data_IF_991001497308
#
_entry.id   IF_991001497308
#
_cell.length_a   1.000
_cell.length_b   1.000
_cell.length_c   1.000
_cell.angle_alpha   90.00
_cell.angle_beta   90.00
_cell.angle_gamma   90.00
#
_symmetry.space_group_name_H-M   'P 1'
#
loop_
_entity.id
_entity.type
_entity.pdbx_description
1 polymer ?
#
# COMPACT_ATOMS: atom_id res chain seq x y z
N UNK A 1 -5.13 -28.44 -11.94
CA UNK A 1 -5.04 -27.67 -10.96
C UNK A 1 -6.13 -27.01 -11.28
N UNK A 2 -6.76 -26.49 -9.78
CA UNK A 2 -8.17 -25.66 -9.42
C UNK A 2 -7.79 -24.06 -9.94
N UNK A 3 -7.32 -23.76 -10.72
CA UNK A 3 -7.15 -22.74 -11.53
C UNK A 3 -5.95 -22.20 -12.56
N UNK A 4 -6.56 -22.53 -14.11
CA UNK A 4 -5.44 -22.00 -14.86
C UNK A 4 -4.46 -20.67 -14.32
N UNK A 5 -2.79 -20.45 -15.26
CA UNK A 5 -2.11 -19.45 -15.03
C UNK A 5 -2.68 -18.47 -15.90
N UNK A 6 -2.26 -17.38 -15.58
CA UNK A 6 -2.31 -16.57 -15.95
C UNK A 6 -0.71 -16.11 -16.59
N UNK A 7 -0.88 -15.68 -18.02
CA UNK A 7 0.79 -15.53 -18.76
C UNK A 7 0.95 -14.08 -18.16
N UNK A 8 2.04 -14.23 -17.18
CA UNK A 8 2.33 -12.51 -16.93
C UNK A 8 3.45 -11.87 -17.42
N UNK A 9 4.24 -12.99 -18.55
CA UNK A 9 5.11 -12.05 -19.71
C UNK A 9 3.89 -11.34 -20.88
N UNK A 10 2.74 -12.22 -20.96
CA UNK A 10 2.03 -11.31 -22.04
C UNK A 10 1.16 -10.36 -21.61
N UNK A 11 0.67 -10.69 -20.16
CA UNK A 11 0.55 -8.88 -19.39
C UNK A 11 1.22 -7.66 -19.65
N UNK A 12 2.54 -8.09 -19.64
CA UNK A 12 3.95 -6.65 -19.85
C UNK A 12 3.98 -6.59 -20.93
N UNK A 13 3.95 -7.56 -21.83
CA UNK A 13 3.92 -7.06 -23.30
C UNK A 13 2.84 -6.28 -23.99
N UNK A 14 1.55 -6.81 -23.21
CA UNK A 14 0.85 -6.22 -24.11
C UNK A 14 0.45 -4.28 -23.30
N UNK A 15 1.01 -4.53 -21.96
CA UNK A 15 0.72 -3.34 -21.42
C UNK A 15 2.07 -2.40 -22.36
N UNK A 16 3.73 -2.59 -22.67
CA UNK A 16 4.18 -1.66 -23.24
C UNK A 16 3.74 -1.56 -24.39
N UNK A 17 2.80 -2.43 -25.45
CA UNK A 17 1.82 -2.52 -26.75
C UNK A 17 1.23 -0.65 -26.36
N UNK A 18 0.39 -1.12 -25.24
CA UNK A 18 -0.89 -0.49 -24.99
C UNK A 18 0.19 1.39 -24.87
N UNK A 19 0.61 1.06 -23.83
CA UNK A 19 1.75 2.64 -23.62
C UNK A 19 2.22 3.00 -24.69
N UNK A 20 3.06 2.58 -25.87
CA UNK A 20 3.35 2.68 -26.47
C UNK A 20 2.35 3.39 -27.73
N UNK A 21 1.25 2.87 -27.76
CA UNK A 21 0.00 3.67 -28.69
C UNK A 21 -0.63 4.62 -28.36
N UNK A 22 -0.71 4.59 -26.97
CA UNK A 22 -0.74 5.84 -26.43
C UNK A 22 -0.02 6.73 -25.32
N UNK A 23 0.60 7.55 -26.44
CA UNK A 23 1.46 8.13 -25.01
C UNK A 23 1.33 9.22 -24.46
N UNK A 24 -0.03 9.65 -24.57
CA UNK A 24 -0.98 10.79 -23.71
C UNK A 24 -1.23 10.22 -22.43
N UNK A 25 -0.89 8.99 -22.49
CA UNK A 25 -1.47 8.46 -20.50
C UNK A 25 -0.45 9.20 -20.00
N UNK A 26 0.33 9.83 -19.79
CA UNK A 26 0.95 10.69 -19.00
C UNK A 26 0.54 11.75 -18.63
N UNK A 27 -0.48 12.61 -19.30
CA UNK A 27 -0.83 13.13 -19.04
C UNK A 27 -2.09 13.22 -17.64
N UNK A 28 -2.55 11.78 -17.84
CA UNK A 28 -3.59 11.33 -16.29
C UNK A 28 -2.93 10.38 -15.32
N UNK A 29 -1.34 10.45 -15.60
CA UNK A 29 -0.98 10.30 -14.27
C UNK A 29 -0.22 11.38 -14.16
N UNK A 30 0.10 12.29 -14.43
CA UNK A 30 0.35 13.76 -13.78
C UNK A 30 0.41 14.16 -12.67
N UNK A 31 -1.05 14.07 -12.17
CA UNK A 31 -1.25 14.70 -10.59
C UNK A 31 -0.87 13.76 -9.85
N UNK A 32 -1.27 12.15 -9.72
CA UNK A 32 -0.77 11.15 -9.21
C UNK A 32 0.74 11.53 -8.80
N UNK A 33 1.73 10.91 -10.36
CA UNK A 33 2.83 11.43 -10.07
C UNK A 33 3.34 12.38 -8.94
N UNK A 34 2.89 13.75 -9.40
CA UNK A 34 3.36 15.07 -8.51
C UNK A 34 2.87 15.00 -7.06
N UNK A 35 1.78 13.92 -6.72
CA UNK A 35 1.20 13.65 -5.50
C UNK A 35 2.68 12.91 -4.38
N UNK A 36 2.96 12.09 -5.56
CA UNK A 36 3.75 11.07 -4.91
C UNK A 36 5.20 11.29 -4.47
N UNK A 37 5.84 12.46 -5.62
CA UNK A 37 6.94 13.52 -5.65
C UNK A 37 6.54 14.07 -4.14
N UNK A 38 5.63 14.68 -3.96
CA UNK A 38 5.33 15.83 -2.40
C UNK A 38 5.36 14.70 -1.41
N UNK A 39 4.56 13.69 -1.54
CA UNK A 39 4.40 13.13 -0.14
C UNK A 39 6.03 12.17 -0.06
N UNK A 40 6.87 12.17 -0.63
CA UNK A 40 8.71 11.90 -0.50
C UNK A 40 9.34 13.09 0.42
N UNK A 41 8.71 14.61 0.27
CA UNK A 41 9.27 15.01 1.37
C UNK A 41 8.65 15.04 2.35
N UNK A 42 7.50 14.07 3.06
CA UNK A 42 7.03 14.30 4.13
C UNK A 42 7.81 13.56 5.17
N UNK A 43 7.97 14.02 5.77
CA UNK A 43 8.98 13.07 6.97
C UNK A 43 7.98 13.29 8.61
N UNK A 44 7.19 12.57 8.46
CA UNK A 44 6.34 12.77 10.21
C UNK A 44 7.26 11.99 10.95
N UNK A 45 8.33 11.26 11.22
CA UNK A 45 8.96 10.98 12.45
C UNK A 45 10.05 11.79 12.91
N UNK A 46 10.45 13.39 11.97
CA UNK A 46 11.16 14.59 12.57
C UNK A 46 9.94 15.18 13.25
N UNK A 47 8.97 15.24 13.70
CA UNK A 47 7.91 15.59 14.54
C UNK A 47 7.60 15.02 15.43
N UNK A 48 8.07 13.89 15.51
CA UNK A 48 7.83 12.79 17.05
C UNK A 48 9.13 13.56 17.57
N UNK A 49 8.84 13.83 19.34
CA UNK A 49 9.81 14.14 20.17
C UNK A 49 10.97 13.43 20.58
N UNK A 50 12.11 13.07 20.49
CA UNK A 50 12.90 11.93 21.56
C UNK A 50 12.32 11.22 22.53
N UNK A 51 12.00 12.06 23.21
CA UNK A 51 11.52 11.20 24.78
C UNK A 51 9.92 10.80 24.27
N UNK A 52 9.44 10.49 23.03
CA UNK A 52 7.90 9.65 22.69
C UNK A 52 7.66 8.76 23.27
N UNK A 53 8.68 7.59 23.74
CA UNK A 53 8.70 6.85 23.84
C UNK A 53 8.24 6.72 25.31
N UNK A 54 9.19 7.31 25.99
CA UNK A 54 9.10 7.48 27.82
C UNK A 54 8.02 7.57 28.26
N UNK A 55 7.34 8.14 27.71
CA UNK A 55 5.53 8.68 28.22
C UNK A 55 4.55 7.57 27.78
N UNK A 56 3.41 7.85 28.46
CA UNK A 56 2.25 6.89 28.61
C UNK A 56 1.58 6.66 27.33
N UNK A 57 1.62 5.07 26.95
CA UNK A 57 1.09 4.90 25.55
C UNK A 57 0.17 5.85 25.31
N UNK A 58 -0.98 6.01 25.79
CA UNK A 58 -2.12 7.11 25.04
C UNK A 58 -1.15 8.63 24.60
N UNK A 59 -0.49 8.86 25.58
CA UNK A 59 0.54 10.31 24.79
C UNK A 59 1.31 9.91 23.83
N UNK A 60 1.80 8.94 24.11
CA UNK A 60 2.74 8.32 22.70
C UNK A 60 1.75 7.79 21.53
N UNK A 61 1.01 7.85 21.54
CA UNK A 61 0.01 7.30 20.17
C UNK A 61 -0.97 8.39 20.08
N UNK A 62 -0.97 9.40 20.73
CA UNK A 62 -1.57 10.59 19.99
C UNK A 62 -0.49 11.46 19.41
N UNK A 63 0.66 11.79 20.07
CA UNK A 63 1.77 12.61 19.35
C UNK A 63 1.85 11.80 17.79
N UNK A 64 1.90 10.65 17.76
CA UNK A 64 2.14 9.39 16.54
C UNK A 64 1.19 10.01 15.67
N UNK A 65 -0.24 9.86 16.45
CA UNK A 65 -1.61 10.08 15.08
C UNK A 65 -1.28 11.09 14.96
N UNK A 66 -0.82 12.60 15.84
CA UNK A 66 -0.41 13.97 14.96
C UNK A 66 0.49 14.22 14.17
N UNK A 67 1.58 13.66 14.31
CA UNK A 67 2.56 13.78 13.19
C UNK A 67 2.23 12.70 11.75
N UNK A 68 1.57 11.50 12.15
CA UNK A 68 1.20 10.71 10.70
C UNK A 68 -0.31 11.51 9.92
N UNK A 69 -0.98 12.32 10.88
CA UNK A 69 -1.98 12.50 10.78
C UNK A 69 -2.29 12.99 9.16
N UNK A 70 -1.50 14.32 8.40
CA UNK A 70 -1.22 14.75 7.58
C UNK A 70 -1.06 13.79 6.19
N UNK A 71 0.41 13.03 6.57
CA UNK A 71 0.52 12.13 5.60
C UNK A 71 -0.39 11.33 5.25
N UNK A 72 -1.36 10.83 6.09
CA UNK A 72 -2.19 10.21 5.62
C UNK A 72 -3.34 10.26 5.06
N UNK A 73 -3.68 11.75 5.41
CA UNK A 73 -4.69 12.36 4.58
C UNK A 73 -4.07 12.23 2.71
N UNK A 74 -2.84 12.78 2.60
CA UNK A 74 -2.20 13.25 1.66
C UNK A 74 -2.03 11.61 0.77
N UNK A 75 -1.57 10.94 1.36
CA UNK A 75 -1.92 9.24 0.85
C UNK A 75 -2.98 8.85 0.36
N UNK A 76 -4.11 8.99 1.01
CA UNK A 76 -5.27 8.66 0.89
C UNK A 76 -6.11 9.39 -0.51
N UNK A 77 -6.50 11.28 -0.94
CA UNK A 77 -6.08 11.52 -1.61
C UNK A 77 -5.57 10.86 -2.86
N UNK A 78 -4.06 10.97 -3.36
CA UNK A 78 -3.24 10.34 -3.79
C UNK A 78 -3.87 9.19 -4.23
N UNK A 79 -4.34 8.08 -3.72
CA UNK A 79 -5.17 7.02 -3.62
C UNK A 79 -6.70 7.40 -4.81
N UNK A 80 -7.12 8.29 -3.97
CA UNK A 80 -7.90 8.53 -5.30
C UNK A 80 -7.58 8.91 -6.54
N UNK A 81 -7.02 10.34 -6.48
CA UNK A 81 -5.93 10.31 -8.13
C UNK A 81 -5.58 8.95 -8.69
N UNK A 82 -5.17 8.34 -7.95
CA UNK A 82 -4.39 7.16 -8.72
C UNK A 82 -5.69 6.38 -9.12
N UNK A 83 -6.92 5.86 -8.68
CA UNK A 83 -7.81 5.44 -8.90
C UNK A 83 -8.52 6.30 -10.00
N UNK A 84 -8.68 7.52 -9.93
CA UNK A 84 -8.90 8.58 -11.21
C UNK A 84 -8.35 8.09 -12.39
N UNK A 85 -7.48 8.38 -12.32
CA UNK A 85 -6.14 7.85 -13.29
C UNK A 85 -6.54 6.33 -14.14
N UNK A 86 -6.84 5.36 -13.17
CA UNK A 86 -7.29 4.23 -13.88
C UNK A 86 -8.70 4.09 -14.31
N UNK A 87 -9.51 4.86 -13.71
CA UNK A 87 -10.78 4.84 -15.00
C UNK A 87 -10.62 5.25 -15.69
N UNK A 88 -9.90 6.67 -16.03
CA UNK A 88 -9.83 7.11 -16.99
C UNK A 88 -8.92 5.99 -17.96
N UNK A 89 -7.53 4.96 -17.58
CA UNK A 89 -7.06 4.39 -18.22
C UNK A 89 -8.28 3.50 -18.65
N UNK A 90 -9.37 2.66 -18.10
CA UNK A 90 -10.23 1.73 -18.45
C UNK A 90 -11.16 2.05 -19.32
N UNK A 91 -11.32 3.82 -19.77
CA UNK A 91 -12.27 4.40 -20.35
C UNK A 91 -11.47 4.06 -21.79
N UNK A 92 -10.69 4.38 -21.66
CA UNK A 92 -9.50 4.37 -22.86
C UNK A 92 -9.92 2.86 -23.89
N UNK A 93 -9.57 1.76 -22.55
CA UNK A 93 -9.59 0.78 -23.09
C UNK A 93 -10.84 -0.07 -23.39
N UNK A 94 -12.34 0.72 -23.30
CA UNK A 94 -13.41 0.36 -23.36
C UNK A 94 -13.48 1.47 -25.04
N UNK A 95 -13.54 2.38 -24.63
CA UNK A 95 -13.18 3.42 -26.03
C UNK A 95 -12.28 3.97 -26.73
N UNK A 96 -11.40 3.52 -27.57
CA UNK A 96 -10.19 4.33 -28.10
C UNK A 96 -10.21 5.48 -28.75
N UNK A 97 -11.14 6.60 -28.77
CA UNK A 97 -11.77 8.18 -29.28
C UNK A 97 -11.71 8.63 -27.84
N UNK A 98 -11.37 7.96 -26.49
CA UNK A 98 -11.35 8.76 -24.99
C UNK A 98 -10.29 9.81 -25.18
N UNK A 99 -10.95 11.15 -24.89
CA UNK A 99 -9.77 12.13 -24.83
C UNK A 99 -9.09 12.20 -23.48
N UNK A 100 -7.51 11.81 -24.09
CA UNK A 100 -6.69 11.83 -22.51
C UNK A 100 -6.24 13.46 -21.86
N UNK A 101 -6.90 13.68 -20.95
CA UNK A 101 -6.21 15.26 -20.36
C UNK A 101 -5.94 14.83 -18.80
N UNK A 102 -5.20 15.65 -18.40
CA UNK A 102 -5.13 16.11 -16.84
C UNK A 102 -6.04 15.76 -16.07
N UNK A 103 -7.33 16.71 -16.82
CA UNK A 103 -8.62 16.44 -15.97
C UNK A 103 -9.60 14.78 -15.22
N UNK A 104 -8.67 14.15 -16.62
CA UNK A 104 -9.42 12.88 -16.84
C UNK A 104 -9.14 11.99 -15.40
N UNK A 105 -8.00 12.16 -14.86
CA UNK A 105 -7.82 11.79 -13.59
C UNK A 105 -8.51 12.56 -12.14
N UNK A 106 -9.32 13.86 -12.65
CA UNK A 106 -10.19 14.26 -11.67
C UNK A 106 -11.49 13.50 -11.81
N UNK A 107 -11.96 12.31 -12.70
CA UNK A 107 -13.08 11.93 -12.92
C UNK A 107 -14.39 11.63 -11.96
N UNK A 108 -13.07 10.91 -10.85
CA UNK A 108 -13.86 10.56 -9.62
C UNK A 108 -14.25 11.39 -8.30
N UNK A 109 -13.62 12.70 -8.92
CA UNK A 109 -14.08 14.05 -7.85
C UNK A 109 -15.38 14.48 -8.72
N UNK A 110 -16.00 13.79 -9.07
CA UNK A 110 -17.21 14.65 -9.55
C UNK A 110 -18.89 13.79 -9.07
N UNK A 111 -19.36 14.79 -8.58
CA UNK A 111 -20.65 14.42 -6.98
C UNK A 111 -21.17 13.62 -7.10
N UNK A 112 -21.50 12.88 -8.37
CA UNK A 112 -22.22 11.49 -8.25
C UNK A 112 -21.54 10.59 -8.12
N UNK A 113 -20.36 10.91 -8.44
CA UNK A 113 -19.30 9.41 -8.15
C UNK A 113 -18.38 9.42 -6.81
N UNK A 114 -18.02 10.36 -6.23
CA UNK A 114 -16.90 10.61 -5.44
C UNK A 114 -17.66 10.10 -4.19
N UNK A 115 -19.13 10.06 -3.61
CA UNK A 115 -18.96 9.63 -2.30
C UNK A 115 -18.81 7.69 -2.53
N UNK A 116 -19.32 7.24 -3.74
CA UNK A 116 -18.99 5.77 -3.35
C UNK A 116 -17.77 5.29 -3.70
N UNK A 117 -17.01 6.55 -4.54
CA UNK A 117 -15.37 5.78 -4.29
C UNK A 117 -14.48 6.21 -2.86
N UNK A 118 -14.86 7.19 -2.36
CA UNK A 118 -14.39 8.10 -0.87
C UNK A 118 -15.07 6.82 -0.36
N UNK A 119 -15.77 6.10 -0.39
CA UNK A 119 -16.48 4.57 0.70
C UNK A 119 -15.74 3.91 0.79
N UNK A 120 -15.42 3.59 -0.90
CA UNK A 120 -15.69 1.85 -1.01
C UNK A 120 -13.63 2.02 -0.64
N UNK A 121 -12.86 2.97 -1.17
CA UNK A 121 -11.56 3.27 -0.79
C UNK A 121 -11.82 3.57 0.75
N UNK A 122 -11.88 4.18 1.46
CA UNK A 122 -11.63 4.28 2.83
C UNK A 122 -12.54 3.13 3.79
N UNK A 123 -13.53 2.35 3.43
CA UNK A 123 -13.80 1.13 3.86
C UNK A 123 -12.28 -0.43 3.34
N UNK A 124 -11.73 -0.36 2.30
CA UNK A 124 -10.84 -0.78 2.05
C UNK A 124 -9.22 -0.86 2.93
N UNK A 125 -9.20 0.73 2.85
CA UNK A 125 -8.05 1.17 4.03
C UNK A 125 -8.75 0.62 5.82
N UNK A 126 -9.63 0.64 5.49
CA UNK A 126 -9.63 0.48 7.21
C UNK A 126 -9.69 -0.76 7.16
N UNK A 127 -10.48 -2.29 6.61
CA UNK A 127 -9.77 -3.35 6.45
C UNK A 127 -8.45 -3.67 6.73
N UNK A 128 -7.91 -3.09 5.40
CA UNK A 128 -6.28 -3.09 5.64
C UNK A 128 -5.81 -2.93 6.86
N UNK A 129 -6.17 -1.68 7.41
CA UNK A 129 -5.35 -1.14 9.04
C UNK A 129 -5.83 -2.06 9.95
N UNK A 130 -7.17 -2.85 10.14
CA UNK A 130 -7.63 -3.97 10.62
C UNK A 130 -6.35 -4.87 11.03
N UNK A 131 -5.99 -5.61 9.69
CA UNK A 131 -4.82 -6.57 9.01
C UNK A 131 -3.64 -6.14 9.48
N UNK A 132 -3.84 -5.31 9.85
CA UNK A 132 -1.85 -4.63 10.07
C UNK A 132 -1.54 -4.71 11.59
N UNK A 133 -3.01 -4.81 12.55
CA UNK A 133 -2.56 -4.40 13.80
C UNK A 133 -1.59 -4.92 14.62
N UNK A 134 -1.25 -6.67 13.94
CA UNK A 134 0.01 -7.84 14.75
C UNK A 134 0.78 -6.75 14.15
N UNK A 135 0.88 -6.11 13.03
CA UNK A 135 2.23 -5.60 13.12
C UNK A 135 2.39 -3.81 13.08
N UNK A 136 1.63 -3.14 13.71
CA UNK A 136 1.70 -1.91 14.93
C UNK A 136 1.99 -2.43 16.29
N UNK A 137 2.00 -3.27 16.94
CA UNK A 137 1.98 -4.07 17.96
C UNK A 137 3.68 -4.38 18.14
N UNK A 138 3.99 -5.14 16.82
CA UNK A 138 5.30 -5.32 16.32
C UNK A 138 6.51 -4.42 16.77
N UNK A 139 5.74 -3.41 15.73
CA UNK A 139 6.75 -2.24 15.97
C UNK A 139 6.73 -1.49 17.39
N UNK A 140 5.48 -1.34 18.28
CA UNK A 140 5.83 -0.78 19.31
C UNK A 140 6.58 -1.95 20.22
N UNK A 141 6.60 -2.97 20.14
CA UNK A 141 7.51 -3.80 20.71
C UNK A 141 9.44 -3.51 20.43
N UNK A 142 9.26 -3.59 19.39
CA UNK A 142 10.70 -3.35 18.75
C UNK A 142 11.41 -1.95 19.28
N UNK A 143 10.60 -0.69 19.45
CA UNK A 143 10.71 0.77 19.74
C UNK A 143 10.80 0.88 21.45
N UNK A 144 10.23 -0.09 22.18
CA UNK A 144 10.09 -0.52 23.52
C UNK A 144 11.14 -1.26 23.62
N UNK A 145 11.85 -2.15 23.09
CA UNK A 145 13.23 -2.72 23.53
C UNK A 145 14.03 -1.86 22.92
N UNK A 146 14.51 -1.30 22.49
CA UNK A 146 15.51 0.34 21.95
C UNK A 146 15.46 1.40 23.26
N UNK A 147 14.40 1.57 23.95
CA UNK A 147 14.33 2.27 24.71
C UNK A 147 14.50 1.94 26.15
N UNK A 148 14.48 0.50 26.19
CA UNK A 148 15.10 -0.03 27.51
C UNK A 148 16.52 -0.68 27.29
N UNK A 149 16.81 -0.64 25.86
CA UNK A 149 18.15 -0.72 25.97
C UNK A 149 19.19 0.71 26.30
N UNK A 150 18.57 1.86 25.38
CA UNK A 150 19.14 3.49 25.81
C UNK A 150 18.99 3.73 27.25
N UNK A 151 17.98 2.94 28.18
CA UNK A 151 17.93 3.73 29.39
C UNK A 151 18.93 2.59 30.01
N UNK A 152 19.46 1.45 29.58
CA UNK A 152 20.23 0.59 30.28
C UNK A 152 21.95 1.52 30.21
N UNK A 153 22.30 1.30 29.01
CA UNK A 153 22.93 2.14 28.31
C UNK A 153 23.82 3.53 29.53
N UNK A 154 22.66 4.23 29.74
CA UNK A 154 22.46 5.22 30.19
C UNK A 154 22.95 5.69 31.85
N UNK A 155 22.38 4.25 32.49
CA UNK A 155 22.47 3.92 33.69
C UNK A 155 23.97 3.09 34.12
N UNK A 156 24.38 2.39 32.92
CA UNK A 156 25.55 1.73 33.25
C UNK A 156 27.06 2.48 32.19
N UNK A 157 27.39 3.40 32.66
CA UNK A 157 28.76 3.96 32.01
C UNK A 157 29.85 3.10 31.74
N UNK A 158 29.66 1.78 32.55
CA UNK A 158 30.47 0.62 32.02
C UNK A 158 30.66 -0.27 31.09
N UNK A 159 29.54 0.07 30.17
CA UNK A 159 29.35 -0.69 28.80
C UNK A 159 30.51 -0.50 28.13
N UNK A 160 30.77 -1.36 27.09
CA UNK A 160 30.32 -3.13 27.48
C UNK A 160 30.91 -4.00 28.51
N UNK A 161 31.61 -3.49 29.21
CA UNK A 161 32.13 -4.42 30.10
C UNK A 161 31.65 -4.44 31.19
N UNK A 162 30.19 -5.13 31.23
CA UNK A 162 29.20 -5.36 32.36
C UNK A 162 29.77 -6.65 32.96
N UNK A 163 29.32 -7.03 34.21
CA UNK A 163 28.95 -7.83 34.96
C UNK A 163 27.86 -8.75 34.65
N UNK A 164 27.95 -10.16 33.81
CA UNK A 164 26.82 -11.06 33.45
C UNK A 164 26.19 -11.49 34.23
N UNK A 165 26.69 -11.81 35.47
CA UNK A 165 25.95 -12.66 36.69
C UNK A 165 25.55 -11.43 37.25
N UNK A 166 25.36 -10.66 37.13
CA UNK A 166 24.47 -9.80 38.22
C UNK A 166 23.06 -9.80 37.60
N UNK A 167 22.48 -9.56 38.72
CA UNK A 167 20.63 -10.05 38.66
C UNK A 167 19.83 -8.85 37.75
N UNK A 168 20.30 -7.88 38.13
CA UNK A 168 20.69 -6.97 37.16
C UNK A 168 20.44 -6.56 35.37
N UNK A 169 21.53 -7.27 35.38
CA UNK A 169 22.45 -7.54 33.74
C UNK A 169 21.45 -8.29 33.45
N UNK A 170 21.16 -9.87 34.19
CA UNK A 170 20.39 -11.14 33.36
C UNK A 170 18.99 -10.29 33.63
N UNK A 171 17.96 -9.60 34.07
CA UNK A 171 16.38 -9.02 34.30
C UNK A 171 16.70 -8.08 33.03
N UNK A 172 17.66 -7.35 32.96
CA UNK A 172 17.48 -6.31 31.54
C UNK A 172 17.66 -7.53 30.19
N UNK A 173 18.66 -8.58 30.02
CA UNK A 173 18.61 -9.51 28.40
C UNK A 173 17.49 -10.04 28.45
N UNK A 174 17.07 -10.64 29.85
CA UNK A 174 16.01 -11.62 29.61
C UNK A 174 14.71 -10.73 28.87
N UNK A 175 14.57 -9.38 29.55
CA UNK A 175 13.70 -8.40 29.07
C UNK A 175 13.21 -7.90 27.75
N UNK A 176 14.66 -7.51 27.61
CA UNK A 176 14.56 -6.74 26.29
C UNK A 176 15.03 -7.92 25.10
N UNK A 177 15.51 -9.29 25.60
CA UNK A 177 15.31 -10.66 24.58
C UNK A 177 14.25 -10.37 24.01
N UNK A 178 12.68 -10.66 25.01
CA UNK A 178 11.58 -10.94 25.02
C UNK A 178 10.95 -9.87 24.38
N UNK A 179 11.27 -8.55 24.60
CA UNK A 179 10.30 -7.75 23.51
C UNK A 179 10.84 -7.60 22.02
N UNK A 180 11.97 -8.07 21.99
CA UNK A 180 12.76 -7.64 20.71
C UNK A 180 12.59 -8.90 19.75
N UNK A 181 12.82 -10.25 20.15
CA UNK A 181 11.96 -11.15 19.68
C UNK A 181 10.81 -11.29 19.21
N UNK A 182 9.97 -11.10 20.61
CA UNK A 182 8.27 -11.34 20.41
C UNK A 182 8.00 -10.21 19.13
N UNK A 183 8.99 -9.29 18.97
CA UNK A 183 8.33 -7.57 18.09
C UNK A 183 9.04 -8.34 16.58
N UNK A 184 9.74 -9.30 16.16
CA UNK A 184 10.33 -9.90 15.19
C UNK A 184 9.05 -10.76 14.90
N UNK A 185 8.96 -11.94 15.83
CA UNK A 185 7.63 -12.89 15.78
C UNK A 185 6.31 -12.36 15.33
N UNK A 186 5.66 -10.95 15.54
CA UNK A 186 4.97 -10.23 15.66
C UNK A 186 4.76 -9.71 14.42
N UNK A 187 5.59 -9.23 13.71
CA UNK A 187 5.67 -8.58 12.59
C UNK A 187 6.22 -9.57 11.51
N UNK A 188 6.85 -11.13 11.57
CA UNK A 188 6.75 -11.68 10.52
C UNK A 188 5.30 -12.64 10.37
N UNK A 189 4.80 -12.70 11.38
CA UNK A 189 2.90 -13.38 11.76
C UNK A 189 1.93 -12.39 10.87
N UNK A 190 2.17 -10.96 11.18
CA UNK A 190 1.35 -10.22 10.88
C UNK A 190 1.79 -9.54 9.72
N UNK A 191 3.19 -9.78 8.81
CA UNK A 191 2.94 -9.77 7.55
C UNK A 191 2.45 -11.14 7.02
N UNK A 192 2.45 -12.21 6.62
CA UNK A 192 2.07 -13.29 6.71
C UNK A 192 0.37 -13.39 6.77
N UNK A 193 -0.19 -12.72 7.45
CA UNK A 193 -1.43 -12.07 7.77
C UNK A 193 -1.86 -11.28 6.53
N UNK A 194 -1.11 -10.19 6.86
CA UNK A 194 -1.48 -8.52 5.67
C UNK A 194 -1.00 -9.09 4.75
N UNK A 195 -0.59 -9.63 4.27
CA UNK A 195 0.15 -9.72 2.38
C UNK A 195 -1.27 -10.56 1.93
N UNK A 196 -1.79 -11.83 2.08
CA UNK A 196 -2.95 -11.87 1.54
C UNK A 196 -3.75 -11.45 1.43
N UNK A 197 -4.20 -10.37 2.22
CA UNK A 197 -5.36 -9.84 2.31
C UNK A 197 -5.73 -8.40 1.30
N UNK A 198 -4.05 -7.61 1.47
CA UNK A 198 -3.69 -6.67 0.69
C UNK A 198 -4.24 -7.43 -0.92
N UNK A 199 -3.50 -8.31 -1.30
CA UNK A 199 -3.57 -9.04 -2.64
C UNK A 199 -5.10 -9.22 -3.09
N UNK A 200 -5.86 -9.51 -1.65
CA UNK A 200 -7.31 -10.15 -1.88
C UNK A 200 -8.12 -8.53 -1.98
N UNK A 201 -8.21 -7.70 -1.85
CA UNK A 201 -8.29 -6.13 -2.10
C UNK A 201 -7.71 -5.50 -3.42
N UNK A 202 -7.36 -5.95 -4.06
CA UNK A 202 -6.33 -5.63 -4.87
C UNK A 202 -6.87 -4.88 -6.52
N UNK A 203 -7.91 -5.44 -6.42
CA UNK A 203 -8.65 -5.06 -7.41
C UNK A 203 -9.97 -4.33 -7.04
N UNK A 204 -10.46 -3.96 -6.15
CA UNK A 204 -11.35 -3.14 -5.64
C UNK A 204 -11.68 -1.70 -6.53
N UNK A 205 -10.28 -1.21 -7.02
CA UNK A 205 -10.15 0.32 -7.54
C UNK A 205 -10.79 -0.35 -8.88
N UNK A 206 -10.06 -1.34 -9.80
CA UNK A 206 -11.19 -1.60 -10.90
C UNK A 206 -12.48 -1.90 -11.05
N UNK A 207 -12.67 -2.89 -9.89
CA UNK A 207 -14.04 -2.85 -9.63
C UNK A 207 -14.57 -2.14 -9.36
N UNK A 208 -14.65 -1.46 -8.64
CA UNK A 208 -15.30 0.26 -8.41
C UNK A 208 -15.74 0.76 -9.53
N UNK A 209 -14.29 1.37 -10.71
CA UNK A 209 -14.40 1.62 -11.88
C UNK A 209 -15.25 1.43 -12.92
N UNK A 210 -15.61 -0.12 -13.02
CA UNK A 210 -16.54 -0.89 -13.99
C UNK A 210 -18.21 -1.06 -13.17
N UNK A 211 -17.80 -0.70 -12.02
CA UNK A 211 -19.92 -0.44 -11.19
C UNK A 211 -19.94 0.75 -11.65
N UNK A 212 -19.14 1.83 -11.35
CA UNK A 212 -19.42 3.05 -11.30
C UNK A 212 -20.07 3.43 -12.98
N UNK A 213 -20.06 3.30 -14.32
CA UNK A 213 -20.82 3.17 -15.46
C UNK A 213 -22.04 2.23 -15.31
N UNK A 214 -21.92 1.55 -14.33
CA UNK A 214 -23.42 0.37 -14.01
C UNK A 214 -24.33 0.94 -13.33
N UNK A 215 -24.16 1.93 -12.91
CA UNK A 215 -24.88 2.69 -10.56
C UNK A 215 -24.23 2.27 -9.80
N UNK A 216 -24.91 2.63 -8.63
CA UNK A 216 -24.26 2.38 -7.62
C UNK A 216 -24.06 1.33 -6.89
N UNK A 217 -23.18 0.36 -6.69
CA UNK A 217 -22.93 -1.01 -5.51
C UNK A 217 -22.28 -0.37 -4.66
N UNK A 218 -22.86 -0.89 -3.63
CA UNK A 218 -22.16 -1.10 -1.99
C UNK A 218 -21.03 -1.43 -2.09
N UNK A 219 -20.54 -0.61 -1.22
CA UNK A 219 -18.94 -0.38 -1.17
C UNK A 219 -18.52 -2.43 -0.57
N UNK A 220 -19.09 -2.74 -0.06
CA UNK A 220 -18.92 -4.31 0.90
C UNK A 220 -18.63 -4.77 -0.17
N UNK A 221 -19.73 -4.86 -1.09
CA UNK A 221 -20.11 -6.01 -1.87
C UNK A 221 -18.73 -5.78 -3.06
N UNK A 222 -18.22 -4.43 -3.15
CA UNK A 222 -16.87 -4.44 -4.30
C UNK A 222 -16.06 -5.20 -3.60
N UNK A 223 -15.99 -4.74 -2.71
CA UNK A 223 -14.65 -5.51 -1.47
C UNK A 223 -14.88 -7.10 -1.55
N UNK A 224 -16.01 -7.57 -1.57
CA UNK A 224 -16.11 -8.87 -1.55
C UNK A 224 -16.08 -9.56 -2.49
N UNK A 225 -17.00 -9.04 -3.77
CA UNK A 225 -16.29 -9.23 -5.16
C UNK A 225 -14.83 -9.27 -5.67
N UNK A 226 -13.57 -8.78 -5.34
CA UNK A 226 -12.79 -8.75 -5.51
C UNK A 226 -11.75 -9.70 -4.60
N UNK A 227 -12.12 -10.02 -3.13
CA UNK A 227 -11.67 -10.98 -2.75
C UNK A 227 -12.41 -12.31 -3.58
N UNK A 228 -13.36 -12.32 -4.00
CA UNK A 228 -13.81 -13.67 -4.83
C UNK A 228 -12.91 -13.49 -5.88
N UNK A 229 -12.70 -12.54 -6.93
CA UNK A 229 -11.88 -12.80 -8.03
C UNK A 229 -10.52 -13.24 -7.60
N UNK A 230 -9.80 -12.53 -6.52
CA UNK A 230 -8.35 -13.15 -6.26
C UNK A 230 -8.09 -14.58 -5.58
N UNK A 231 -9.46 -14.96 -5.93
CA UNK A 231 -9.50 -16.48 -5.25
C UNK A 231 -8.37 -17.62 -6.34
N UNK A 232 -7.55 -17.95 -5.65
CA UNK A 232 -6.28 -18.87 -6.77
C UNK A 232 -5.36 -18.14 -7.49
N UNK A 233 -5.32 -16.33 -7.86
CA UNK A 233 -4.36 -15.43 -8.49
C UNK A 233 -3.83 -14.49 -7.39
N UNK A 234 -4.01 -14.63 -6.04
CA UNK A 234 -3.11 -14.04 -5.22
C UNK A 234 -1.78 -13.93 -5.17
N UNK A 235 -1.07 -15.03 -5.33
CA UNK A 235 0.59 -15.12 -5.48
C UNK A 235 0.73 -14.79 -7.07
N UNK A 236 -0.05 -15.21 -8.18
CA UNK A 236 0.40 -14.44 -9.16
C UNK A 236 0.37 -12.86 -9.35
N UNK A 237 -0.41 -12.78 -8.73
CA UNK A 237 -0.29 -10.54 -8.37
C UNK A 237 1.05 -10.54 -8.02
N UNK A 238 1.11 -11.27 -6.19
CA UNK A 238 2.64 -10.97 -5.87
C UNK A 238 3.73 -11.24 -6.89
N UNK A 239 3.99 -12.29 -7.93
CA UNK A 239 4.60 -12.07 -8.69
C UNK A 239 5.12 -11.23 -9.90
N UNK A 240 3.61 -10.48 -10.39
CA UNK A 240 3.69 -9.65 -10.98
C UNK A 240 4.41 -8.49 -10.34
N UNK A 241 3.55 -8.49 -9.05
CA UNK A 241 4.62 -7.20 -8.35
C UNK A 241 6.01 -7.42 -8.18
N UNK A 242 6.39 -8.06 -7.86
CA UNK A 242 7.90 -8.49 -7.68
C UNK A 242 9.05 -8.35 -9.29
N UNK A 243 8.02 -8.87 -10.23
CA UNK A 243 8.47 -8.36 -11.52
C UNK A 243 8.80 -6.86 -12.04
N UNK A 244 7.76 -6.29 -11.25
CA UNK A 244 7.85 -4.63 -11.79
C UNK A 244 8.58 -4.23 -10.58
N UNK A 245 9.36 -4.47 -9.74
CA UNK A 245 9.79 -4.12 -8.32
C UNK A 245 11.31 -3.35 -8.82
N UNK A 246 12.06 -3.52 -10.39
CA UNK A 246 13.06 -3.00 -10.57
C UNK A 246 12.43 -1.54 -10.79
N UNK A 247 11.23 -1.44 -11.13
CA UNK A 247 10.64 0.08 -11.83
C UNK A 247 10.44 1.08 -10.70
N UNK A 248 9.72 0.46 -9.26
CA UNK A 248 9.43 0.46 -7.85
C UNK A 248 11.37 1.45 -7.05
N UNK A 249 12.43 0.43 -7.67
CA UNK A 249 13.24 0.69 -7.02
C UNK A 249 14.42 1.99 -7.99
N UNK A 250 13.97 1.93 -9.43
CA UNK A 250 14.23 3.53 -10.12
C UNK A 250 13.42 4.51 -9.81
N UNK A 251 12.27 4.46 -9.53
CA UNK A 251 11.34 5.38 -9.25
C UNK A 251 12.12 5.84 -7.72
N UNK A 252 12.84 5.09 -6.73
CA UNK A 252 13.01 5.48 -5.58
C UNK A 252 14.53 6.36 -5.70
N UNK A 253 15.37 6.20 -6.83
CA UNK A 253 16.46 6.75 -6.93
C UNK A 253 16.62 7.99 -7.37
N UNK A 254 15.70 8.24 -8.50
CA UNK A 254 15.24 9.38 -8.85
C UNK A 254 13.78 10.06 -8.03
N UNK A 255 14.00 9.80 -6.62
CA UNK A 255 13.26 10.85 -5.62
C UNK A 255 11.85 10.81 -6.31
N UNK A 256 11.49 9.89 -7.16
CA UNK A 256 9.37 10.18 -7.47
C UNK A 256 9.41 10.37 -8.86
N UNK A 257 11.02 11.06 -9.69
CA UNK A 257 10.67 11.92 -10.54
C UNK A 257 9.97 11.16 -11.52
N UNK A 258 10.81 9.66 -11.60
CA UNK A 258 10.43 8.73 -12.86
C UNK A 258 9.07 8.35 -12.55
N UNK A 259 8.55 8.90 -11.54
CA UNK A 259 6.72 8.62 -11.81
C UNK A 259 5.62 9.00 -12.74
N UNK A 260 6.50 9.81 -13.61
CA UNK A 260 5.69 10.20 -15.04
C UNK A 260 5.75 9.16 -15.74
N UNK A 261 6.54 8.56 -15.84
CA UNK A 261 6.56 7.67 -16.77
C UNK A 261 6.07 6.11 -16.05
N UNK A 262 7.11 5.77 -14.95
CA UNK A 262 6.57 4.41 -14.39
C UNK A 262 5.24 4.17 -13.61
N UNK A 263 4.25 4.96 -13.24
CA UNK A 263 2.99 4.98 -12.82
C UNK A 263 2.50 4.56 -13.82
N UNK A 264 2.24 4.99 -15.06
CA UNK A 264 1.21 4.26 -16.05
C UNK A 264 1.20 2.99 -16.09
N UNK A 265 3.12 3.00 -16.55
CA UNK A 265 3.39 1.44 -16.81
C UNK A 265 3.41 0.50 -15.75
N UNK A 266 3.08 0.95 -14.32
CA UNK A 266 2.81 -0.35 -13.34
C UNK A 266 0.90 -0.28 -13.06
N UNK A 267 0.32 0.82 -13.51
CA UNK A 267 -1.15 0.94 -13.53
C UNK A 267 -1.60 0.22 -14.55
N UNK A 268 -1.06 0.16 -15.76
CA UNK A 268 -1.85 -0.78 -16.57
C UNK A 268 -1.27 -2.05 -16.43
N UNK A 269 -0.46 -2.61 -16.53
CA UNK A 269 0.47 -3.98 -15.85
C UNK A 269 -0.67 -4.66 -14.45
N UNK A 270 -1.64 -3.63 -13.82
CA UNK A 270 -2.40 -4.24 -13.00
C UNK A 270 -4.11 -4.31 -13.74
N UNK A 271 -4.26 -3.36 -14.83
CA UNK A 271 -5.15 -3.61 -15.19
C UNK A 271 -5.66 -4.43 -16.35
N UNK A 272 -4.09 -4.91 -17.07
CA UNK A 272 -4.35 -6.00 -17.98
C UNK A 272 -4.65 -7.36 -16.94
N UNK A 273 -3.96 -7.31 -15.87
CA UNK A 273 -3.82 -8.48 -15.05
C UNK A 273 -5.22 -8.64 -14.63
N UNK A 274 -6.00 -7.50 -14.19
CA UNK A 274 -7.50 -7.71 -13.73
C UNK A 274 -8.20 -7.82 -14.80
N UNK A 275 -7.71 -7.24 -15.95
CA UNK A 275 -9.00 -7.81 -17.20
C UNK A 275 -9.01 -9.47 -17.79
N UNK A 276 -7.27 -10.16 -17.43
CA UNK A 276 -7.32 -11.68 -17.84
C UNK A 276 -7.90 -12.13 -16.27
N UNK A 277 -7.75 -11.90 -15.30
CA UNK A 277 -8.60 -12.33 -14.21
C UNK A 277 -10.17 -12.25 -14.58
N UNK A 278 -10.80 -11.39 -14.95
CA UNK A 278 -12.47 -11.40 -15.72
C UNK A 278 -12.86 -12.14 -16.38
N UNK A 279 -11.74 -12.40 -17.41
CA UNK A 279 -11.81 -13.13 -19.22
C UNK A 279 -11.59 -14.56 -18.49
N UNK A 280 -10.72 -15.24 -17.18
CA UNK A 280 -10.97 -16.29 -16.50
C UNK A 280 -11.90 -16.64 -15.93
N UNK A 281 -12.40 -15.91 -14.94
CA UNK A 281 -13.97 -16.37 -14.57
C UNK A 281 -14.85 -16.45 -14.87
N UNK A 282 -15.15 -15.49 -16.36
CA UNK A 282 -16.47 -15.85 -16.87
C UNK A 282 -16.16 -16.90 -18.18
N UNK A 283 -15.09 -17.33 -17.71
CA UNK A 283 -15.04 -18.81 -18.50
C UNK A 283 -15.57 -20.08 -17.92
N UNK A 284 -15.35 -19.81 -16.27
CA UNK A 284 -15.07 -21.15 -15.67
C UNK A 284 -16.55 -21.11 -14.28
N UNK A 285 -17.64 -19.66 -14.83
CA UNK A 285 -18.71 -19.83 -14.47
C UNK A 285 -19.91 -19.83 -15.13
#
# INVERSE_FOLDING_TARGET
MKYPKIDLKTIRLQTRQFQAENPRLFLVYLLPSILVILSGFLNPLARLQESVLEQSFFSMLAQVLQAYLFPLVVSFVSTIFLAGAAFATLRLLKDPDTELSVKSSLALFAEERFSQTFLTLLLKRFYLFLWSIPNLVGVYFLFYSNLLARRFVALHPEFPKLDLSSVETKQFLMTFGLYFFASLILMIVGNILYIPQHYAYSQVEFLLCDTLDLGQVKPRQILKTSRFLMKGYKFQRFVLDLQLLPWYFLNWITFGIASFSILPYIQNNHIFFYRALLARKRRNG
#
